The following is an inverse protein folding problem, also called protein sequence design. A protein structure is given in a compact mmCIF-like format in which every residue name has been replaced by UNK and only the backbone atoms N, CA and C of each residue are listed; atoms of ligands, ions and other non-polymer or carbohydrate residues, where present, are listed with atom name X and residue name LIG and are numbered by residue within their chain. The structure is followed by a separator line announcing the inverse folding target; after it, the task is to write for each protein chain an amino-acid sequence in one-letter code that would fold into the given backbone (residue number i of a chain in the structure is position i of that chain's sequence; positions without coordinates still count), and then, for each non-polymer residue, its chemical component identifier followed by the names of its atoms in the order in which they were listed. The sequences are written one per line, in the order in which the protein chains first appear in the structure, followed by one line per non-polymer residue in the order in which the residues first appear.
data_IF_060444931255
#
_entry.id   IF_060444931255
#
_cell.length_a   1.000
_cell.length_b   1.000
_cell.length_c   1.000
_cell.angle_alpha   90.00
_cell.angle_beta   90.00
_cell.angle_gamma   90.00
#
_symmetry.space_group_name_H-M   'P 1'
#
loop_
_entity.id
_entity.type
_entity.pdbx_description
1 polymer ?
#
# COMPACT_ATOMS: atom_id res chain seq x y z
N UNK A 1 32.57 29.59 -3.76
CA UNK A 1 31.41 28.96 -3.00
C UNK A 1 30.98 29.91 -2.28
N UNK A 2 29.62 30.01 -2.66
CA UNK A 2 29.03 30.79 -2.02
C UNK A 2 28.01 30.64 -1.02
N UNK A 3 28.55 30.71 0.15
CA UNK A 3 27.58 30.01 1.90
C UNK A 3 27.77 28.87 2.07
N UNK A 4 28.46 28.40 2.83
CA UNK A 4 28.35 27.29 3.55
C UNK A 4 27.34 27.01 4.76
N UNK A 5 27.27 27.85 5.05
CA UNK A 5 26.04 27.49 6.53
C UNK A 5 24.47 27.10 5.84
N UNK A 6 24.04 27.12 4.51
CA UNK A 6 22.96 26.53 3.95
C UNK A 6 22.82 25.36 4.45
N UNK A 7 23.30 24.72 4.91
CA UNK A 7 23.45 23.16 4.24
C UNK A 7 23.90 22.42 5.79
N UNK A 8 23.72 23.11 7.06
CA UNK A 8 23.50 22.54 7.91
C UNK A 8 21.84 21.91 8.55
N UNK A 9 21.35 20.79 7.56
CA UNK A 9 20.04 21.09 7.86
C UNK A 9 20.11 19.55 9.06
N UNK A 10 19.11 19.66 9.88
CA UNK A 10 19.17 18.69 10.94
C UNK A 10 18.58 17.47 10.05
N UNK A 11 18.84 16.31 10.58
CA UNK A 11 18.91 14.60 9.93
C UNK A 11 17.61 14.96 9.65
N UNK A 12 16.83 14.46 8.88
CA UNK A 12 15.17 14.43 8.90
C UNK A 12 14.64 13.03 9.99
N UNK A 13 13.74 13.56 10.61
CA UNK A 13 13.01 12.07 11.15
C UNK A 13 13.18 11.11 11.10
N UNK A 14 13.35 9.94 11.50
CA UNK A 14 13.05 8.55 11.20
C UNK A 14 13.11 7.55 12.53
N UNK A 15 11.96 6.79 12.27
CA UNK A 15 11.33 5.55 13.19
C UNK A 15 11.73 4.61 12.61
N UNK A 16 12.29 3.24 13.06
CA UNK A 16 12.85 2.07 13.15
C UNK A 16 12.03 1.54 14.55
N UNK A 17 11.22 0.13 14.26
CA UNK A 17 11.07 -0.76 15.25
C UNK A 17 11.13 -2.40 14.81
N UNK A 18 12.38 -2.75 15.65
CA UNK A 18 12.79 -3.97 15.24
C UNK A 18 12.58 -5.04 16.58
N UNK A 19 11.67 -6.10 15.89
CA UNK A 19 10.60 -7.44 16.80
C UNK A 19 10.91 -8.67 16.33
N UNK A 20 11.55 -9.22 17.20
CA UNK A 20 11.79 -10.32 17.16
C UNK A 20 10.58 -11.28 17.47
N UNK A 21 10.86 -12.46 16.87
CA UNK A 21 9.59 -13.30 16.79
C UNK A 21 10.42 -14.76 17.31
N UNK A 22 9.76 -15.78 17.18
CA UNK A 22 9.89 -17.25 17.43
C UNK A 22 9.50 -17.49 15.78
N UNK A 23 9.40 -18.75 15.34
CA UNK A 23 9.07 -19.34 13.89
C UNK A 23 7.19 -19.75 14.17
N UNK A 24 6.86 -19.69 15.47
CA UNK A 24 5.81 -20.02 15.23
C UNK A 24 4.78 -18.89 15.03
N UNK A 25 3.64 -19.39 14.12
CA UNK A 25 2.27 -17.87 13.79
C UNK A 25 1.78 -16.84 15.05
N UNK A 26 2.86 -16.23 15.15
CA UNK A 26 2.43 -14.88 16.36
C UNK A 26 1.01 -13.87 15.61
N UNK A 27 0.35 -13.79 16.66
CA UNK A 27 -1.32 -12.86 16.21
C UNK A 27 -0.36 -11.68 16.30
N UNK A 28 0.66 -11.54 16.51
CA UNK A 28 1.19 -9.75 16.65
C UNK A 28 1.58 -9.36 15.15
N UNK A 29 2.36 -10.41 14.61
CA UNK A 29 2.74 -10.11 13.23
C UNK A 29 1.43 -10.12 12.09
N UNK A 30 0.79 -11.24 12.58
CA UNK A 30 -0.52 -10.93 11.64
C UNK A 30 -1.01 -10.02 11.34
N UNK A 31 -1.29 -9.68 12.50
CA UNK A 31 -2.22 -7.95 13.17
C UNK A 31 -1.33 -6.93 12.13
N UNK A 32 -0.26 -6.75 12.26
CA UNK A 32 0.58 -5.90 11.75
C UNK A 32 0.85 -5.96 10.02
N UNK A 33 0.40 -7.21 9.38
CA UNK A 33 0.23 -7.45 7.77
C UNK A 33 -0.89 -7.24 7.73
N UNK A 34 -2.08 -7.82 8.25
CA UNK A 34 -3.31 -7.08 7.86
C UNK A 34 -3.57 -5.66 8.14
N UNK A 35 -2.85 -4.89 8.59
CA UNK A 35 -3.49 -3.66 9.03
C UNK A 35 -2.24 -2.81 7.53
N UNK A 36 -1.27 -3.73 6.97
CA UNK A 36 -0.76 -2.71 5.83
C UNK A 36 -1.71 -3.23 4.30
N UNK A 37 -2.35 -2.69 3.92
CA UNK A 37 -3.32 -2.53 3.32
C UNK A 37 -2.55 -2.27 1.30
N UNK A 38 -1.91 -1.59 1.62
CA UNK A 38 -1.05 -1.20 -0.45
C UNK A 38 0.32 -1.82 -0.14
N UNK A 39 0.77 -2.46 -0.74
CA UNK A 39 1.85 -3.39 -0.72
C UNK A 39 2.46 -3.14 -2.51
N UNK A 40 3.61 -2.42 -2.79
CA UNK A 40 3.91 -2.25 -3.80
C UNK A 40 4.46 -3.45 -4.30
N UNK A 41 5.68 -3.47 -3.97
CA UNK A 41 6.55 -4.89 -4.10
C UNK A 41 6.99 -5.74 -2.23
N UNK A 42 6.79 -6.71 -2.93
CA UNK A 42 7.52 -7.75 -1.62
C UNK A 42 8.89 -8.19 -2.27
N UNK A 43 10.26 -8.46 -1.23
CA UNK A 43 11.22 -9.26 -1.80
C UNK A 43 11.81 -10.17 -0.80
N UNK A 44 11.92 -11.05 -0.88
CA UNK A 44 12.51 -12.41 -0.06
C UNK A 44 13.78 -12.80 -0.83
N UNK A 45 14.75 -13.00 0.24
CA UNK A 45 16.46 -13.54 0.09
C UNK A 45 16.40 -14.63 0.93
N UNK A 46 16.88 -15.66 0.05
CA UNK A 46 17.27 -17.15 0.53
C UNK A 46 19.07 -16.98 0.24
N UNK A 47 19.56 -17.19 1.18
CA UNK A 47 20.62 -17.54 1.54
C UNK A 47 21.33 -18.75 0.66
N UNK A 48 21.99 -19.28 0.05
CA UNK A 48 22.79 -20.24 -0.05
C UNK A 48 21.67 -21.33 -0.96
N UNK A 49 21.13 -20.67 -1.30
CA UNK A 49 20.10 -21.90 -1.79
C UNK A 49 20.39 -21.67 -4.06
N UNK A 50 20.29 -22.57 -4.29
CA UNK A 50 20.83 -22.64 -5.54
C UNK A 50 19.56 -22.70 -6.64
N UNK A 51 18.26 -23.58 -5.79
CA UNK A 51 17.26 -23.46 -6.56
C UNK A 51 15.88 -23.18 -5.76
N UNK A 52 15.22 -22.39 -6.58
CA UNK A 52 13.98 -21.44 -5.50
C UNK A 52 13.12 -22.99 -5.22
N UNK A 53 12.45 -23.34 -4.24
CA UNK A 53 11.14 -24.10 -4.26
C UNK A 53 9.96 -23.78 -4.91
N UNK A 54 9.44 -25.05 -5.37
CA UNK A 54 8.53 -24.59 -6.29
C UNK A 54 7.17 -23.82 -5.27
N UNK A 55 7.12 -24.16 -4.14
CA UNK A 55 5.59 -23.88 -2.99
C UNK A 55 5.54 -22.71 -2.77
N UNK A 56 7.51 -21.85 -3.00
CA UNK A 56 7.57 -20.82 -2.32
C UNK A 56 7.17 -19.64 -4.27
N UNK A 57 7.69 -20.02 -4.83
CA UNK A 57 7.32 -19.67 -6.17
C UNK A 57 5.55 -19.51 -6.75
N UNK A 58 5.17 -20.49 -6.31
CA UNK A 58 3.73 -20.68 -6.62
C UNK A 58 2.85 -19.63 -5.02
N UNK A 59 3.52 -19.71 -4.21
CA UNK A 59 2.80 -18.97 -3.22
C UNK A 59 2.97 -17.56 -3.64
N UNK A 60 3.95 -16.87 -3.98
CA UNK A 60 4.09 -15.25 -4.71
C UNK A 60 3.74 -15.09 -5.33
N UNK A 61 3.46 -16.12 -6.39
CA UNK A 61 2.40 -15.69 -7.93
C UNK A 61 1.09 -15.83 -7.84
N UNK A 62 0.39 -16.57 -6.78
CA UNK A 62 -0.98 -16.87 -7.02
C UNK A 62 -1.31 -15.59 -6.49
N UNK A 63 -2.72 -15.44 -6.82
CA UNK A 63 -3.78 -14.10 -6.90
C UNK A 63 -2.63 -13.03 -6.68
N UNK A 64 -1.45 -12.76 -7.56
CA UNK A 64 -0.58 -11.76 -7.46
C UNK A 64 -1.18 -10.47 -8.59
N UNK A 65 -2.26 -10.75 -9.40
CA UNK A 65 -2.55 -10.10 -10.40
C UNK A 65 -3.56 -8.92 -10.22
N UNK A 66 -3.26 -7.31 -10.80
CA UNK A 66 -4.18 -6.38 -10.13
C UNK A 66 -4.70 -5.62 -11.37
N UNK A 67 -5.35 -4.90 -11.16
CA UNK A 67 -6.28 -3.45 -12.57
C UNK A 67 -5.92 -2.86 -12.39
N UNK A 68 -5.21 -2.01 -13.51
CA UNK A 68 -5.12 -0.66 -13.63
C UNK A 68 -6.10 0.20 -14.28
N UNK A 69 -6.92 0.88 -13.84
CA UNK A 69 -8.04 1.54 -14.72
C UNK A 69 -7.77 2.62 -15.05
N UNK A 70 -7.43 3.12 -16.17
CA UNK A 70 -6.93 4.97 -16.60
C UNK A 70 -8.38 5.39 -16.52
N UNK A 71 -8.63 7.06 -15.68
CA UNK A 71 -9.31 7.61 -16.26
C UNK A 71 -10.99 7.31 -15.32
N UNK A 72 -10.60 6.58 -14.22
CA UNK A 72 -11.65 6.20 -13.73
C UNK A 72 -12.05 7.35 -12.34
N UNK A 73 -13.87 7.85 -12.73
CA UNK A 73 -14.23 8.81 -11.62
C UNK A 73 -14.26 8.45 -10.47
N UNK A 74 -14.34 9.13 -9.40
CA UNK A 74 -14.15 9.09 -8.54
C UNK A 74 -15.87 8.36 -7.60
N UNK A 75 -16.49 9.33 -7.91
CA UNK A 75 -18.24 8.97 -7.94
C UNK A 75 -18.55 7.55 -8.09
N UNK A 76 -18.03 6.78 -9.15
CA UNK A 76 -18.30 5.69 -9.54
C UNK A 76 -17.57 4.40 -8.45
N UNK A 77 -17.31 4.68 -7.09
CA UNK A 77 -17.18 3.82 -6.08
C UNK A 77 -18.13 3.68 -5.08
N UNK A 78 -19.04 4.65 -5.56
CA UNK A 78 -20.03 5.40 -4.75
C UNK A 78 -21.67 4.55 -4.94
N UNK A 79 -21.18 4.24 -6.66
CA UNK A 79 -22.50 3.66 -7.24
C UNK A 79 -22.97 2.19 -6.19
N UNK A 80 -24.44 2.36 -6.30
CA UNK A 80 -25.10 1.40 -5.47
C UNK A 80 -24.25 -0.23 -5.91
N UNK A 81 -24.73 -0.70 -7.14
CA UNK A 81 -24.03 -1.62 -7.87
C UNK A 81 -22.50 -2.10 -7.10
N UNK A 82 -22.08 -1.37 -7.33
CA UNK A 82 -20.35 -1.34 -7.20
C UNK A 82 -20.13 -1.74 -5.54
N UNK A 83 -20.73 -0.99 -4.74
CA UNK A 83 -20.93 -1.29 -3.69
C UNK A 83 -21.12 -2.57 -3.26
N UNK A 84 -22.52 -2.61 -3.52
CA UNK A 84 -22.65 -4.32 -3.21
C UNK A 84 -22.26 -5.55 -3.86
N UNK A 85 -21.58 -5.54 -5.29
CA UNK A 85 -20.61 -6.60 -5.83
C UNK A 85 -19.58 -6.68 -4.70
N UNK A 86 -18.44 -5.34 -5.11
CA UNK A 86 -17.03 -5.60 -4.07
C UNK A 86 -17.15 -5.04 -3.09
N UNK A 87 -17.59 -3.99 -2.22
CA UNK A 87 -17.08 -3.86 -0.98
C UNK A 87 -18.23 -4.71 0.07
N UNK A 88 -19.65 -5.39 -0.65
CA UNK A 88 -20.37 -5.66 0.72
C UNK A 88 -19.90 -7.90 0.41
N UNK A 89 -19.41 -7.73 -0.41
CA UNK A 89 -19.37 -9.28 -0.84
C UNK A 89 -18.29 -10.05 -0.83
N UNK A 90 -17.16 -8.79 -0.43
CA UNK A 90 -15.81 -9.01 -0.93
C UNK A 90 -14.86 -7.71 0.00
N UNK A 91 -13.78 -8.04 -0.13
CA UNK A 91 -12.28 -6.98 -0.25
C UNK A 91 -12.48 -6.37 -1.48
N UNK A 92 -12.26 -4.86 -1.38
CA UNK A 92 -11.80 -4.40 -2.41
C UNK A 92 -10.65 -3.35 -1.87
N UNK A 93 -9.62 -3.41 -2.68
CA UNK A 93 -8.29 -2.48 -2.34
C UNK A 93 -8.66 -1.21 -3.41
N UNK A 94 -8.20 -0.02 -3.75
CA UNK A 94 -8.20 0.68 -4.61
C UNK A 94 -7.37 1.72 -4.47
N UNK A 95 -6.37 2.50 -5.29
CA UNK A 95 -5.33 3.14 -4.89
C UNK A 95 -5.02 3.78 -6.06
N UNK A 96 -5.24 5.49 -6.23
CA UNK A 96 -4.38 6.49 -7.30
C UNK A 96 -2.92 5.51 -7.71
N UNK A 97 -2.77 5.34 -9.04
CA UNK A 97 -1.51 5.31 -9.67
C UNK A 97 -1.09 6.10 -10.35
N UNK A 98 0.38 6.87 -10.38
CA UNK A 98 0.98 7.55 -10.57
C UNK A 98 1.07 9.67 -10.45
N UNK A 99 0.11 9.65 -9.31
CA UNK A 99 -0.02 10.60 -8.56
C UNK A 99 0.71 10.54 -7.05
N UNK A 100 1.18 12.21 -6.87
CA UNK A 100 2.08 12.42 -5.35
C UNK A 100 1.39 12.65 -4.35
N UNK A 101 1.72 12.19 -3.56
CA UNK A 101 0.96 12.44 -1.87
C UNK A 101 0.73 14.03 -1.71
N UNK A 102 1.62 14.51 -1.68
CA UNK A 102 1.76 15.88 -1.12
C UNK A 102 1.64 17.03 -2.43
N UNK A 103 1.48 16.62 -3.68
CA UNK A 103 1.26 18.00 -5.05
C UNK A 103 0.14 17.75 -5.78
N UNK A 104 -0.77 16.25 -5.52
CA UNK A 104 -2.01 16.13 -6.39
C UNK A 104 -2.89 15.27 -5.52
N UNK A 105 -4.00 15.13 -6.26
CA UNK A 105 -5.49 14.86 -5.72
C UNK A 105 -5.33 13.52 -5.97
N UNK A 106 -5.47 12.36 -4.26
CA UNK A 106 -5.19 10.58 -4.58
C UNK A 106 -6.24 10.77 -3.71
N UNK A 107 -6.74 9.29 -4.02
CA UNK A 107 -8.44 8.61 -3.46
C UNK A 107 -7.34 6.78 -3.34
N UNK A 108 -7.81 6.44 -2.21
CA UNK A 108 -7.53 5.34 -1.88
C UNK A 108 -9.15 4.40 -1.03
N UNK A 109 -9.43 3.00 -1.48
CA UNK A 109 -10.28 1.88 -0.87
C UNK A 109 -9.61 1.16 -0.20
N UNK A 110 -9.95 1.29 1.21
CA UNK A 110 -9.83 0.20 2.19
C UNK A 110 -10.36 -0.97 2.10
N UNK A 111 -9.93 -2.39 2.12
CA UNK A 111 -10.98 -3.52 2.40
C UNK A 111 -12.15 -3.33 3.20
N UNK A 112 -11.97 -2.02 4.42
CA UNK A 112 -12.80 -1.81 5.48
C UNK A 112 -14.00 -1.12 4.86
N UNK A 113 -14.32 -1.11 3.46
CA UNK A 113 -14.92 -0.25 2.94
C UNK A 113 -14.96 1.54 2.96
N UNK A 114 -14.03 1.82 3.25
CA UNK A 114 -13.64 3.29 3.57
C UNK A 114 -13.15 3.85 2.21
N UNK A 115 -13.74 4.76 1.70
CA UNK A 115 -13.50 5.96 0.66
C UNK A 115 -12.19 6.93 1.07
N UNK A 116 -11.32 7.02 0.90
CA UNK A 116 -10.48 7.97 1.70
C UNK A 116 -9.88 8.60 0.74
N UNK A 117 -9.64 10.22 0.77
CA UNK A 117 -9.83 11.17 -0.13
C UNK A 117 -8.68 11.86 0.58
N UNK A 118 -7.54 12.35 -0.47
CA UNK A 118 -6.35 13.30 0.15
C UNK A 118 -6.49 14.32 -1.28
N UNK A 119 -6.87 15.74 -0.40
CA UNK A 119 -7.50 16.58 -1.71
C UNK A 119 -6.40 17.60 -1.38
N UNK A 120 -5.97 18.20 -2.38
CA UNK A 120 -5.67 19.76 -2.29
C UNK A 120 -6.46 20.79 -1.83
N UNK A 121 -5.71 21.80 -1.77
CA UNK A 121 -7.09 22.75 -0.59
C UNK A 121 -7.99 23.71 -1.83
N UNK A 122 -7.42 23.42 -3.45
CA UNK A 122 -8.34 23.71 -4.62
C UNK A 122 -9.29 22.66 -5.07
N UNK A 123 -9.36 21.41 -4.48
CA UNK A 123 -10.28 20.82 -4.64
C UNK A 123 -11.42 20.64 -3.32
N UNK A 124 -10.78 20.63 -2.20
CA UNK A 124 -11.74 20.79 -1.42
C UNK A 124 -12.72 21.43 -1.01
N UNK A 125 -12.49 22.97 -1.47
CA UNK A 125 -13.21 24.07 -1.13
C UNK A 125 -14.46 24.21 -2.84
#
# INVERSE_FOLDING_TARGET
MLSPEIWNFKPPKHNHVVLKGSGEPCAKFKKIIDGHYFNHSVTVILPDTVLVPEELNTALTKDSEYYKVDQLPIHRFLDKQFINFFVKSGQLFALSVGTQLDTDDCAAVTPCGHLVLNLRKETYN
#
